data_IF_781632594607
#
_entry.id   IF_781632594607
#
_cell.length_a   1.000
_cell.length_b   1.000
_cell.length_c   1.000
_cell.angle_alpha   90.00
_cell.angle_beta   90.00
_cell.angle_gamma   90.00
#
_symmetry.space_group_name_H-M   'P 1'
#
loop_
_entity.id
_entity.type
_entity.pdbx_description
1 polymer ?
#
# COMPACT_ATOMS: atom_id res chain seq x y z
N UNK A 1 -32.24 36.53 -8.67
CA UNK A 1 -33.14 36.47 -9.59
C UNK A 1 -33.19 35.18 -10.15
N UNK A 2 -34.30 34.26 -10.34
CA UNK A 2 -34.86 33.59 -11.16
C UNK A 2 -34.03 31.85 -11.06
N UNK A 3 -35.10 31.48 -10.33
CA UNK A 3 -35.37 29.68 -9.90
C UNK A 3 -35.88 28.83 -11.36
N UNK A 4 -35.09 27.49 -11.81
CA UNK A 4 -35.79 26.91 -12.36
C UNK A 4 -36.29 25.47 -11.69
N UNK A 5 -37.44 25.47 -11.18
CA UNK A 5 -37.61 23.93 -10.91
C UNK A 5 -37.91 22.98 -11.90
N UNK A 6 -37.54 21.72 -12.33
CA UNK A 6 -38.47 21.17 -13.02
C UNK A 6 -38.63 19.56 -12.88
N UNK A 7 -39.65 19.65 -11.91
CA UNK A 7 -40.51 18.41 -11.80
C UNK A 7 -40.71 17.49 -12.79
N UNK A 8 -40.45 16.40 -12.67
CA UNK A 8 -41.37 15.15 -14.16
C UNK A 8 -41.90 14.03 -12.93
N UNK A 9 -42.85 13.91 -13.43
CA UNK A 9 -44.18 13.16 -13.10
C UNK A 9 -43.97 11.73 -13.30
N UNK A 10 -44.65 10.95 -12.04
CA UNK A 10 -44.91 9.37 -12.48
C UNK A 10 -46.12 8.95 -13.29
N UNK A 11 -46.22 8.21 -13.97
CA UNK A 11 -46.93 8.19 -14.34
C UNK A 11 -47.74 6.21 -14.20
N UNK A 12 -48.34 6.02 -13.64
CA UNK A 12 -48.98 4.84 -12.99
C UNK A 12 -49.98 4.61 -13.79
N UNK A 13 -49.81 3.22 -14.79
CA UNK A 13 -50.67 2.73 -15.68
C UNK A 13 -51.16 1.36 -15.07
N UNK A 14 -52.57 1.67 -13.84
CA UNK A 14 -53.12 0.07 -14.31
C UNK A 14 -53.66 -0.22 -15.16
N UNK A 15 -53.90 -1.72 -15.15
CA UNK A 15 -54.79 -2.47 -16.13
C UNK A 15 -55.53 -3.50 -15.18
N UNK A 16 -56.17 -3.30 -14.98
CA UNK A 16 -57.60 -3.96 -14.34
C UNK A 16 -58.16 -4.92 -16.37
N UNK A 17 -58.09 -6.57 -16.11
CA UNK A 17 -58.52 -7.59 -16.61
C UNK A 17 -59.32 -8.41 -16.02
N UNK A 18 -60.45 -8.18 -16.29
CA UNK A 18 -61.87 -8.87 -15.50
C UNK A 18 -61.98 -10.68 -15.84
N UNK A 19 -62.80 -10.73 -15.00
CA UNK A 19 -62.57 -11.98 -14.82
C UNK A 19 -63.33 -12.97 -15.79
N UNK A 20 -63.38 -14.15 -16.52
CA UNK A 20 -64.59 -15.24 -16.99
C UNK A 20 -64.45 -16.39 -16.78
N UNK A 21 -65.59 -16.63 -16.07
CA UNK A 21 -65.32 -18.30 -15.44
C UNK A 21 -66.17 -19.23 -16.63
N UNK A 22 -64.89 -19.81 -16.66
CA UNK A 22 -65.23 -21.10 -17.66
C UNK A 22 -64.91 -22.95 -16.32
N UNK A 23 -65.70 -23.69 -16.54
CA UNK A 23 -66.07 -24.45 -16.20
C UNK A 23 -65.57 -25.54 -17.05
N UNK A 24 -64.08 -26.14 -16.54
CA UNK A 24 -63.43 -27.58 -17.52
C UNK A 24 -62.60 -27.88 -16.38
N UNK A 25 -62.86 -29.91 -15.95
CA UNK A 25 -61.72 -30.12 -15.36
C UNK A 25 -61.31 -30.82 -16.20
N UNK A 26 -59.80 -30.25 -16.00
CA UNK A 26 -58.97 -31.23 -16.40
C UNK A 26 -57.79 -30.90 -15.54
N UNK A 27 -57.35 -31.45 -14.62
CA UNK A 27 -55.78 -31.42 -13.61
C UNK A 27 -54.69 -31.43 -14.65
N UNK A 28 -54.34 -30.15 -14.94
CA UNK A 28 -53.07 -29.38 -14.82
C UNK A 28 -51.85 -30.10 -14.17
N UNK A 29 -50.86 -30.41 -14.85
CA UNK A 29 -49.53 -30.65 -14.18
C UNK A 29 -49.30 -29.98 -13.84
N UNK A 30 -48.71 -30.47 -12.14
CA UNK A 30 -47.93 -29.19 -11.50
C UNK A 30 -46.76 -28.44 -12.09
N UNK A 31 -46.17 -27.25 -11.97
CA UNK A 31 -45.36 -26.91 -12.26
C UNK A 31 -44.22 -27.61 -11.69
N UNK A 32 -42.94 -28.73 -12.26
CA UNK A 32 -42.27 -29.43 -11.87
C UNK A 32 -41.01 -27.64 -11.53
N UNK A 33 -40.67 -27.13 -10.48
CA UNK A 33 -39.77 -25.99 -10.20
C UNK A 33 -38.49 -27.28 -10.36
N UNK A 34 -37.85 -26.67 -11.78
CA UNK A 34 -36.44 -27.12 -12.01
C UNK A 34 -35.51 -26.96 -10.73
N UNK A 35 -34.87 -27.57 -10.26
CA UNK A 35 -33.93 -27.43 -8.99
C UNK A 35 -33.00 -26.07 -9.40
N UNK A 36 -32.98 -25.09 -8.75
CA UNK A 36 -31.76 -24.39 -9.03
C UNK A 36 -30.83 -24.40 -9.22
N UNK A 37 -30.16 -24.52 -10.13
CA UNK A 37 -28.70 -24.66 -10.54
C UNK A 37 -27.87 -23.92 -9.64
N UNK A 38 -27.97 -24.25 -8.20
CA UNK A 38 -26.51 -22.50 -7.77
C UNK A 38 -25.37 -22.75 -8.45
N UNK A 39 -25.04 -22.03 -9.12
CA UNK A 39 -23.72 -21.86 -10.07
C UNK A 39 -22.79 -21.62 -9.12
N UNK A 40 -21.64 -22.54 -9.30
CA UNK A 40 -20.54 -22.59 -8.18
C UNK A 40 -20.07 -21.36 -8.42
N UNK A 41 -19.81 -20.58 -7.07
CA UNK A 41 -18.81 -19.61 -6.88
C UNK A 41 -17.90 -19.41 -7.67
N UNK A 42 -17.44 -18.16 -8.44
CA UNK A 42 -16.43 -17.80 -8.91
C UNK A 42 -15.23 -17.65 -8.21
N UNK A 43 -13.86 -18.37 -7.75
CA UNK A 43 -13.11 -18.19 -7.34
C UNK A 43 -11.80 -17.06 -7.73
N UNK A 44 -11.66 -16.26 -6.87
CA UNK A 44 -10.38 -15.43 -6.96
C UNK A 44 -9.37 -15.20 -6.15
N UNK A 45 -8.51 -14.82 -6.78
CA UNK A 45 -7.38 -14.54 -5.70
C UNK A 45 -7.37 -13.11 -5.13
N UNK A 46 -7.46 -12.87 -4.12
CA UNK A 46 -6.93 -11.65 -3.68
C UNK A 46 -5.46 -11.32 -3.40
N UNK A 47 -4.59 -10.08 -3.61
CA UNK A 47 -3.41 -9.49 -3.73
C UNK A 47 -3.38 -8.41 -2.41
N UNK A 48 -2.90 -8.88 -1.16
CA UNK A 48 -2.88 -7.27 -0.25
C UNK A 48 -1.62 -6.88 0.28
N UNK A 49 -1.13 -5.97 0.21
CA UNK A 49 0.52 -5.47 0.37
C UNK A 49 -0.05 -4.63 1.66
N UNK A 50 0.52 -4.99 2.68
CA UNK A 50 -0.14 -4.75 4.22
C UNK A 50 1.00 -4.07 4.71
N UNK A 51 0.89 -2.38 4.96
CA UNK A 51 1.91 -1.78 5.46
C UNK A 51 1.49 -1.44 7.00
N UNK A 52 2.40 -1.69 7.87
CA UNK A 52 2.37 -1.12 9.71
C UNK A 52 2.74 0.06 9.56
N UNK A 53 1.73 1.07 9.87
CA UNK A 53 2.09 2.41 10.38
C UNK A 53 1.70 2.72 11.56
N UNK A 54 1.46 1.62 12.33
CA UNK A 54 0.58 1.87 13.59
C UNK A 54 1.18 2.95 14.42
N UNK A 55 2.78 2.42 14.51
CA UNK A 55 3.82 3.70 15.15
C UNK A 55 3.94 2.12 15.91
N UNK A 56 3.56 1.23 16.31
CA UNK A 56 4.19 0.07 16.71
C UNK A 56 4.14 -1.69 16.21
N UNK A 57 4.64 -2.11 17.18
CA UNK A 57 5.09 -3.92 16.83
C UNK A 57 3.76 -4.54 16.56
N UNK A 58 3.40 -4.51 15.31
CA UNK A 58 2.08 -5.68 15.81
C UNK A 58 2.51 -7.02 16.20
N UNK A 59 1.63 -7.71 16.61
CA UNK A 59 1.88 -9.25 17.37
C UNK A 59 0.94 -10.12 16.96
N UNK A 60 -0.17 -9.84 16.19
CA UNK A 60 -0.85 -10.74 15.42
C UNK A 60 -1.53 -9.76 14.20
N UNK A 61 -1.70 -10.74 13.43
CA UNK A 61 -2.44 -10.38 12.06
C UNK A 61 -3.48 -11.70 11.56
N UNK A 62 -4.58 -11.12 11.03
CA UNK A 62 -5.46 -12.10 10.81
C UNK A 62 -6.00 -12.18 9.26
N UNK A 63 -6.19 -12.35 8.22
CA UNK A 63 -6.70 -12.37 6.95
C UNK A 63 -7.46 -13.19 6.67
N UNK A 64 -8.71 -13.01 6.86
CA UNK A 64 -10.17 -14.87 7.00
C UNK A 64 -11.68 -13.97 6.34
N UNK A 65 -12.07 -15.16 5.91
CA UNK A 65 -13.72 -14.85 5.04
C UNK A 65 -14.72 -14.09 6.42
N UNK A 66 -15.17 -13.14 5.68
CA UNK A 66 -16.16 -12.08 7.18
C UNK A 66 -17.25 -13.25 7.75
N UNK A 67 -16.82 -13.33 8.74
CA UNK A 67 -18.38 -14.59 9.66
C UNK A 67 -17.54 -15.84 9.75
N UNK A 68 -16.25 -16.36 9.27
CA UNK A 68 -15.77 -18.02 9.08
C UNK A 68 -14.24 -17.31 10.58
N UNK A 69 -13.84 -18.44 11.08
CA UNK A 69 -12.86 -19.21 11.97
C UNK A 69 -11.65 -17.79 11.48
N UNK A 70 -11.01 -17.24 12.08
CA UNK A 70 -9.74 -16.51 12.29
C UNK A 70 -8.46 -17.18 11.26
N UNK A 71 -8.67 -18.66 11.86
CA UNK A 71 -6.71 -19.08 11.16
C UNK A 71 -6.33 -18.57 11.68
N UNK A 72 -4.92 -19.14 10.74
CA UNK A 72 -3.45 -18.71 11.89
C UNK A 72 -3.02 -17.50 11.54
N UNK A 73 -2.54 -16.83 12.78
CA UNK A 73 -1.46 -15.99 12.58
C UNK A 73 -0.50 -15.62 11.69
N UNK A 74 -0.80 -14.52 10.68
CA UNK A 74 -0.24 -14.75 9.52
C UNK A 74 1.50 -13.76 9.88
N UNK A 75 1.48 -13.17 10.82
CA UNK A 75 2.96 -13.07 11.38
C UNK A 75 3.71 -13.18 12.72
N UNK A 76 3.85 -14.52 13.14
CA UNK A 76 3.69 -15.47 14.22
C UNK A 76 5.15 -14.74 15.08
N UNK A 77 6.18 -13.89 14.45
CA UNK A 77 7.28 -13.36 15.07
C UNK A 77 7.05 -11.77 15.19
N UNK A 78 5.79 -11.38 14.92
CA UNK A 78 5.25 -10.14 14.73
C UNK A 78 5.39 -9.39 13.73
N UNK A 79 5.59 -7.82 13.10
CA UNK A 79 5.52 -7.11 12.06
C UNK A 79 5.86 -5.70 12.87
N UNK A 80 7.30 -5.58 12.34
CA UNK A 80 8.05 -4.12 13.43
C UNK A 80 6.96 -2.56 12.36
N UNK A 81 6.96 -1.60 13.02
CA UNK A 81 6.27 -0.62 12.29
C UNK A 81 7.52 -0.32 11.08
N UNK A 82 6.95 0.87 10.13
CA UNK A 82 7.47 1.14 8.55
C UNK A 82 7.64 -0.57 7.91
N UNK A 83 7.28 -1.80 8.22
CA UNK A 83 7.25 -2.68 7.32
C UNK A 83 6.02 -3.33 6.89
N UNK A 84 6.79 -3.96 5.23
CA UNK A 84 5.07 -4.18 4.76
C UNK A 84 5.57 -5.83 4.21
N UNK A 85 4.08 -6.33 4.18
CA UNK A 85 4.04 -7.75 4.06
C UNK A 85 3.14 -7.95 2.84
N UNK A 86 3.07 -8.66 2.34
CA UNK A 86 2.20 -9.39 1.09
C UNK A 86 1.23 -10.57 1.44
N UNK A 87 0.50 -10.35 1.04
CA UNK A 87 -0.41 -11.73 1.45
C UNK A 87 -1.36 -11.81 0.39
N UNK A 88 -1.69 -13.32 0.36
CA UNK A 88 -2.44 -13.55 -1.15
C UNK A 88 -3.70 -14.69 -0.17
N UNK A 89 -4.95 -14.07 -0.61
CA UNK A 89 -6.21 -15.08 -0.31
C UNK A 89 -7.22 -15.54 -1.29
N UNK A 90 -7.65 -16.83 -1.50
CA UNK A 90 -8.42 -17.45 -2.14
C UNK A 90 -9.69 -17.49 -1.68
N UNK A 91 -10.59 -17.06 -2.44
CA UNK A 91 -12.23 -16.87 -1.97
C UNK A 91 -13.38 -16.81 -3.18
N UNK A 92 -14.21 -16.66 -3.14
CA UNK A 92 -15.40 -16.69 -3.80
C UNK A 92 -15.00 -14.72 -4.06
N UNK A 93 -15.35 -14.67 -5.74
CA UNK A 93 -14.75 -13.17 -6.10
C UNK A 93 -15.61 -11.66 -5.66
N UNK A 94 -17.23 -12.47 -5.00
CA UNK A 94 -17.56 -11.80 -4.22
C UNK A 94 -17.99 -11.41 -2.63
N UNK A 95 -17.03 -12.37 -1.68
CA UNK A 95 -16.51 -12.60 -0.57
C UNK A 95 -16.21 -11.44 -0.17
N UNK A 96 -16.77 -11.05 1.50
CA UNK A 96 -15.87 -10.51 1.89
C UNK A 96 -15.09 -10.56 3.16
N UNK A 97 -14.11 -9.86 3.38
CA UNK A 97 -13.19 -10.58 3.89
C UNK A 97 -12.76 -9.40 5.26
N UNK A 98 -12.16 -10.01 6.26
CA UNK A 98 -11.61 -9.29 7.54
C UNK A 98 -10.59 -9.41 8.05
N UNK A 99 -9.74 -8.31 7.70
CA UNK A 99 -8.66 -8.00 8.18
C UNK A 99 -8.55 -7.90 9.95
N UNK A 100 -7.76 -8.65 10.55
CA UNK A 100 -7.52 -8.21 12.16
C UNK A 100 -5.96 -8.05 12.29
N UNK A 101 -5.67 -7.19 13.46
CA UNK A 101 -4.47 -6.91 14.02
C UNK A 101 -4.57 -6.72 15.18
N UNK A 102 -3.45 -6.84 16.40
CA UNK A 102 -2.84 -6.50 17.06
C UNK A 102 -1.66 -6.18 17.55
N UNK A 103 -1.75 -4.48 18.00
CA UNK A 103 -0.50 -4.26 18.14
C UNK A 103 0.71 -4.72 20.24
N UNK A 104 1.53 -3.59 20.06
CA UNK A 104 2.08 -5.00 20.67
C UNK A 104 1.59 -3.75 22.36
N UNK A 105 0.93 -2.80 22.30
CA UNK A 105 0.26 -2.29 23.69
C UNK A 105 -0.89 -3.05 23.64
N UNK A 106 -1.54 -3.88 22.56
CA UNK A 106 -2.57 -4.77 23.03
C UNK A 106 -3.97 -4.33 21.82
N UNK A 107 -3.59 -2.67 21.83
CA UNK A 107 -4.72 -2.07 21.03
C UNK A 107 -5.17 -2.87 19.40
N UNK A 108 -6.10 -3.47 19.42
CA UNK A 108 -6.75 -4.29 18.08
C UNK A 108 -7.69 -3.32 17.56
N UNK A 109 -7.58 -3.72 16.21
CA UNK A 109 -8.49 -3.47 15.18
C UNK A 109 -9.08 -4.22 13.90
N UNK A 110 -10.03 -3.83 13.68
CA UNK A 110 -11.20 -5.08 12.77
C UNK A 110 -11.75 -4.32 11.34
N UNK A 111 -11.69 -4.77 10.31
CA UNK A 111 -11.80 -4.23 9.07
C UNK A 111 -12.74 -5.42 8.36
N UNK A 112 -14.04 -5.43 8.30
CA UNK A 112 -14.78 -6.38 7.66
C UNK A 112 -15.30 -6.47 6.40
N UNK A 113 -14.57 -5.30 5.78
CA UNK A 113 -15.45 -5.63 4.18
C UNK A 113 -14.30 -5.01 2.98
N UNK A 114 -13.38 -5.89 3.36
CA UNK A 114 -12.46 -5.81 2.83
C UNK A 114 -13.00 -7.03 1.33
N UNK A 115 -12.75 -6.51 -0.10
CA UNK A 115 -12.76 -7.55 -0.82
C UNK A 115 -11.67 -7.78 -1.66
N UNK A 116 -11.87 -9.37 -2.35
CA UNK A 116 -11.24 -10.17 -3.50
C UNK A 116 -10.44 -9.10 -4.16
N UNK A 117 -9.12 -8.55 -4.10
CA UNK A 117 -9.05 -7.47 -5.06
C UNK A 117 -7.20 -7.83 -4.50
N UNK A 118 -6.46 -6.41 -6.01
CA UNK A 118 -5.25 -6.34 -5.72
C UNK A 118 -4.99 -5.03 -5.24
N UNK A 119 -5.07 -4.60 -3.32
CA UNK A 119 -4.75 -3.10 -3.32
C UNK A 119 -3.69 -3.29 -2.19
N UNK A 120 -2.92 -1.91 -1.96
CA UNK A 120 -2.01 -1.54 -0.69
C UNK A 120 -2.78 -1.06 0.15
N UNK A 121 -2.75 -1.65 1.79
CA UNK A 121 -3.22 -1.49 3.05
C UNK A 121 -2.14 -0.84 3.92
N UNK A 122 -2.55 0.42 3.78
CA UNK A 122 -1.66 0.65 5.20
C UNK A 122 -2.46 0.99 6.71
N UNK A 123 -2.22 -0.19 7.54
CA UNK A 123 -2.74 -0.44 8.93
C UNK A 123 -2.35 0.96 9.57
N UNK A 124 -3.35 1.68 10.67
CA UNK A 124 -2.99 2.66 11.25
C UNK A 124 -3.09 2.42 12.49
N UNK A 125 -2.77 3.34 13.47
CA UNK A 125 -2.82 3.59 14.86
C UNK A 125 -4.53 3.55 15.47
N UNK A 126 -4.74 2.68 16.28
CA UNK A 126 -6.39 2.61 16.69
C UNK A 126 -6.37 4.15 17.62
N UNK A 127 -7.29 4.70 17.00
CA UNK A 127 -7.47 6.00 18.68
C UNK A 127 -8.71 5.28 18.47
N UNK A 128 -8.93 4.43 19.66
CA UNK A 128 -10.12 3.99 19.85
C UNK A 128 -11.39 5.41 20.46
N UNK A 129 -10.77 6.93 20.52
CA UNK A 129 -11.84 8.35 20.52
C UNK A 129 -12.06 8.49 19.39
N UNK A 130 -11.67 8.30 18.33
CA UNK A 130 -12.29 8.92 17.20
C UNK A 130 -13.37 8.36 16.45
N UNK A 131 -12.97 6.63 16.45
CA UNK A 131 -14.22 5.92 15.55
C UNK A 131 -13.31 6.08 14.02
N UNK A 132 -12.15 6.43 14.17
CA UNK A 132 -11.98 6.27 12.51
C UNK A 132 -12.05 4.76 12.03
N UNK A 133 -11.66 4.94 10.30
CA UNK A 133 -11.33 3.39 9.65
C UNK A 133 -9.82 2.94 10.20
N UNK A 134 -9.38 1.96 10.69
CA UNK A 134 -8.06 1.54 10.92
C UNK A 134 -7.31 0.92 9.47
N UNK A 135 -7.92 1.29 8.71
CA UNK A 135 -6.73 0.96 7.23
C UNK A 135 -7.06 2.28 6.63
N UNK A 136 -6.13 2.59 5.78
CA UNK A 136 -6.37 3.25 4.27
C UNK A 136 -5.83 2.21 3.07
N UNK A 137 -6.67 2.59 2.24
CA UNK A 137 -6.37 1.70 0.92
C UNK A 137 -5.69 2.59 0.15
N UNK A 138 -3.72 3.20 0.30
CA UNK A 138 -2.64 3.82 -0.05
C UNK A 138 -1.49 3.03 0.47
N UNK A 139 -0.05 3.35 -0.52
CA UNK A 139 0.88 3.17 -0.22
C UNK A 139 1.23 4.31 1.46
N UNK A 140 1.71 4.54 2.14
CA UNK A 140 2.12 5.09 3.16
C UNK A 140 2.98 5.88 2.93
N UNK A 141 3.10 7.22 2.82
CA UNK A 141 4.72 7.81 2.21
C UNK A 141 5.70 8.28 3.80
N UNK A 142 6.79 8.60 3.73
CA UNK A 142 7.46 8.44 4.90
C UNK A 142 8.60 9.71 4.81
N UNK A 143 9.25 10.15 5.47
CA UNK A 143 10.31 11.69 5.59
C UNK A 143 11.76 10.78 5.66
N UNK A 144 12.57 10.59 4.61
CA UNK A 144 14.12 10.10 4.75
C UNK A 144 14.72 11.27 4.80
N UNK A 145 15.70 11.56 5.56
CA UNK A 145 16.45 12.63 6.09
C UNK A 145 17.95 12.00 5.75
N UNK A 146 18.80 12.73 5.19
CA UNK A 146 20.04 12.07 4.97
C UNK A 146 21.34 12.93 5.18
N UNK A 147 22.28 12.65 5.57
CA UNK A 147 23.67 13.75 5.36
C UNK A 147 24.49 12.79 4.54
N UNK A 148 25.01 13.66 3.60
CA UNK A 148 25.34 13.16 2.44
C UNK A 148 26.78 14.11 2.65
N UNK A 149 28.00 12.88 3.27
CA UNK A 149 29.47 13.78 3.50
C UNK A 149 30.33 12.84 2.62
N UNK A 150 31.13 14.12 1.46
CA UNK A 150 32.19 13.57 0.41
C UNK A 150 33.49 13.36 1.23
N UNK A 151 34.49 12.14 1.41
CA UNK A 151 34.85 11.01 2.00
C UNK A 151 35.69 10.56 0.64
N UNK A 152 35.86 10.79 -0.80
CA UNK A 152 36.42 10.93 -2.02
C UNK A 152 37.94 11.03 -1.63
N UNK A 153 38.49 12.24 -1.05
CA UNK A 153 39.67 12.71 -0.76
C UNK A 153 39.87 13.58 -2.09
N UNK A 154 38.64 13.89 -2.92
CA UNK A 154 38.47 14.48 -3.78
C UNK A 154 37.40 15.16 -4.02
N UNK A 155 37.03 16.48 -4.66
CA UNK A 155 36.06 17.21 -5.17
C UNK A 155 34.74 16.78 -5.82
N UNK A 156 34.04 16.64 -4.81
CA UNK A 156 32.71 15.91 -5.76
C UNK A 156 31.32 17.13 -6.45
N UNK A 157 31.87 16.77 -7.67
CA UNK A 157 31.14 18.21 -8.81
C UNK A 157 29.95 18.07 -8.99
N UNK A 158 29.43 17.10 -8.95
CA UNK A 158 27.69 16.80 -8.88
C UNK A 158 27.41 15.77 -7.58
N UNK A 159 26.33 15.78 -7.18
CA UNK A 159 25.87 15.17 -6.27
C UNK A 159 24.14 15.42 -6.67
N UNK A 160 23.43 13.87 -6.65
CA UNK A 160 21.97 13.82 -6.82
C UNK A 160 21.63 12.48 -5.79
N UNK A 161 20.10 13.04 -5.41
CA UNK A 161 19.55 11.95 -4.58
C UNK A 161 17.96 12.15 -4.95
N UNK A 162 17.64 10.78 -6.05
CA UNK A 162 16.34 10.66 -6.25
C UNK A 162 15.77 9.42 -6.53
N UNK A 163 14.81 9.41 -6.80
CA UNK A 163 13.40 8.50 -6.44
C UNK A 163 13.97 7.51 -7.70
N UNK A 164 14.04 5.80 -8.05
CA UNK A 164 14.46 5.08 -8.92
C UNK A 164 13.53 5.44 -9.91
N UNK A 165 13.51 5.36 -10.95
CA UNK A 165 12.98 5.79 -12.07
C UNK A 165 12.62 7.09 -12.84
N UNK A 166 12.86 8.57 -11.63
CA UNK A 166 12.76 9.88 -11.71
C UNK A 166 13.45 10.50 -12.31
N UNK A 167 13.09 11.51 -11.86
CA UNK A 167 14.32 12.83 -12.96
C UNK A 167 14.90 12.96 -11.97
N UNK A 168 16.29 13.82 -12.16
CA UNK A 168 16.83 14.07 -11.38
C UNK A 168 16.95 15.39 -10.51
N UNK A 169 17.22 15.49 -9.66
CA UNK A 169 16.86 17.07 -9.58
C UNK A 169 17.24 18.10 -9.67
N UNK A 170 17.85 19.33 -8.29
CA UNK A 170 19.03 19.90 -8.23
C UNK A 170 20.31 19.27 -7.98
N UNK A 171 21.35 19.94 -8.65
CA UNK A 171 22.71 19.47 -8.01
C UNK A 171 23.11 19.66 -6.37
N UNK A 172 22.82 18.54 -5.60
CA UNK A 172 23.24 18.85 -4.24
C UNK A 172 24.90 19.50 -3.87
N UNK A 173 25.70 19.13 -4.87
CA UNK A 173 27.16 20.04 -5.05
C UNK A 173 27.16 21.28 -5.06
N UNK A 174 26.26 21.78 -5.84
CA UNK A 174 26.52 22.94 -6.26
C UNK A 174 27.16 23.55 -6.93
N UNK A 175 28.49 24.27 -6.22
CA UNK A 175 29.83 24.83 -7.02
C UNK A 175 31.08 23.78 -6.92
N UNK A 176 30.51 22.55 -6.48
CA UNK A 176 31.57 21.22 -5.88
C UNK A 176 31.73 21.58 -4.59
N UNK A 177 31.60 20.10 -4.16
CA UNK A 177 32.02 19.76 -2.65
C UNK A 177 32.90 18.80 -1.79
N UNK A 178 33.64 19.91 -1.66
CA UNK A 178 35.37 19.30 -1.10
C UNK A 178 34.91 18.46 -0.26
N UNK A 179 36.44 17.70 0.02
CA UNK A 179 36.78 16.58 1.17
C UNK A 179 36.65 17.19 2.10
N UNK A 180 35.88 16.04 2.92
CA UNK A 180 35.08 16.48 4.61
C UNK A 180 33.88 17.10 4.82
N UNK A 181 33.16 17.03 3.45
CA UNK A 181 32.07 18.53 3.01
C UNK A 181 31.14 17.70 3.01
N UNK A 182 29.65 18.44 3.87
CA UNK A 182 28.77 17.50 3.95
C UNK A 182 27.81 17.93 3.36
N UNK A 183 26.04 17.80 2.86
CA UNK A 183 24.59 18.38 2.98
C UNK A 183 23.89 17.56 3.36
N UNK A 184 23.07 18.01 3.53
CA UNK A 184 21.28 17.14 4.13
C UNK A 184 20.56 17.19 2.86
N UNK A 185 19.96 16.69 3.17
CA UNK A 185 18.54 16.30 2.17
C UNK A 185 17.90 15.64 2.69
N UNK A 186 16.56 16.09 2.70
CA UNK A 186 15.05 15.11 3.02
C UNK A 186 14.21 14.78 1.29
N UNK A 187 13.80 13.79 1.66
CA UNK A 187 12.55 13.50 0.41
C UNK A 187 11.67 12.83 1.28
N UNK A 188 10.25 13.06 1.17
CA UNK A 188 9.25 12.67 1.12
C UNK A 188 8.82 11.77 0.27
N UNK A 189 8.25 10.50 0.53
CA UNK A 189 8.16 9.36 -0.36
C UNK A 189 7.31 8.01 -0.14
N UNK A 190 6.68 7.44 -1.22
CA UNK A 190 6.03 6.24 -0.08
C UNK A 190 7.31 5.17 0.71
N UNK A 191 7.15 4.47 1.59
CA UNK A 191 7.94 3.62 2.66
C UNK A 191 8.83 2.82 1.83
N UNK A 192 8.27 2.64 1.14
CA UNK A 192 9.12 1.30 -0.14
C UNK A 192 9.64 1.46 -1.33
N UNK A 193 9.63 3.16 -1.43
CA UNK A 193 10.43 3.34 -2.55
C UNK A 193 12.22 3.26 -2.63
N UNK A 194 12.61 2.98 -3.51
CA UNK A 194 14.30 3.40 -3.46
C UNK A 194 14.72 4.41 -4.14
N UNK A 195 15.68 4.92 -3.68
CA UNK A 195 16.37 6.11 -4.35
C UNK A 195 17.82 5.82 -4.90
N UNK A 196 18.09 6.60 -5.89
CA UNK A 196 19.55 6.51 -6.44
C UNK A 196 20.02 7.65 -5.82
N UNK A 197 21.26 7.24 -5.27
CA UNK A 197 22.62 8.28 -5.41
C UNK A 197 23.25 8.32 -6.18
N UNK A 198 23.46 9.17 -6.98
CA UNK A 198 24.83 9.49 -8.00
C UNK A 198 25.66 10.35 -7.78
N UNK A 199 26.90 10.37 -7.84
CA UNK A 199 27.91 11.90 -7.54
C UNK A 199 28.84 11.52 -8.61
N UNK A 200 29.47 12.32 -9.09
CA UNK A 200 30.97 12.41 -10.04
C UNK A 200 32.11 13.62 -9.65
N UNK A 201 33.02 12.63 -9.28
CA UNK A 201 34.74 13.29 -9.23
C UNK A 201 35.28 13.46 -10.31
N UNK A 202 36.41 14.41 -10.64
CA UNK A 202 37.15 14.67 -11.71
C UNK A 202 38.06 13.06 -11.88
N UNK A 203 38.24 12.90 -10.83
CA UNK A 203 39.48 11.58 -10.72
C UNK A 203 38.70 10.07 -11.29
N UNK A 204 37.09 9.86 -10.71
CA UNK A 204 36.66 8.61 -10.86
C UNK A 204 35.56 8.55 -11.87
N UNK A 205 35.31 9.84 -12.18
CA UNK A 205 33.98 10.06 -12.95
C UNK A 205 32.59 9.80 -12.16
N UNK A 206 31.90 9.20 -12.99
CA UNK A 206 30.37 9.19 -12.12
C UNK A 206 30.27 7.47 -11.50
N UNK A 207 29.41 7.54 -10.80
CA UNK A 207 28.93 6.40 -9.30
C UNK A 207 27.60 6.50 -9.08
N UNK A 208 27.21 5.63 -9.18
CA UNK A 208 25.55 5.26 -8.74
C UNK A 208 25.50 4.13 -7.82
N UNK A 209 25.05 4.58 -7.20
CA UNK A 209 23.89 3.56 -5.75
C UNK A 209 22.38 3.86 -5.85
N UNK A 210 22.00 2.48 -6.39
CA UNK A 210 20.31 2.88 -6.53
C UNK A 210 19.12 2.09 -5.48
N UNK A 211 19.75 1.80 -4.40
CA UNK A 211 19.29 1.06 -3.63
C UNK A 211 19.21 1.23 -2.11
N UNK A 212 19.13 2.82 -2.13
CA UNK A 212 18.80 3.59 -0.65
C UNK A 212 17.28 3.73 -0.64
N UNK A 213 17.34 3.25 0.87
CA UNK A 213 15.77 3.22 1.53
C UNK A 213 15.37 4.50 2.04
N UNK A 214 13.79 4.66 1.96
CA UNK A 214 13.43 5.52 2.74
C UNK A 214 13.64 5.55 4.57
N UNK A 215 15.18 6.41 4.43
CA UNK A 215 15.29 6.29 6.36
C UNK A 215 16.71 7.62 6.78
N UNK A 216 16.66 7.64 7.94
CA UNK A 216 17.06 8.38 8.37
C UNK A 216 18.78 8.03 8.65
N UNK A 217 19.79 8.89 7.74
CA UNK A 217 21.43 8.01 7.65
C UNK A 217 22.10 8.73 7.37
N UNK A 218 23.59 8.86 7.84
CA UNK A 218 24.51 9.12 7.38
C UNK A 218 24.88 8.38 6.04
N UNK A 219 25.59 9.46 4.83
CA UNK A 219 25.67 8.42 3.93
C UNK A 219 26.85 8.79 3.64
N UNK A 220 28.34 8.19 3.33
CA UNK A 220 29.43 8.55 2.93
C UNK A 220 29.69 8.26 1.90
N UNK A 221 30.24 8.81 0.90
CA UNK A 221 30.30 9.20 -0.63
C UNK A 221 32.25 8.65 -0.76
N UNK A 222 31.96 7.71 -1.14
CA UNK A 222 33.89 6.74 -1.64
C UNK A 222 34.36 7.04 -2.79
N UNK A 223 35.78 7.11 -2.47
CA UNK A 223 36.65 6.84 -3.64
C UNK A 223 36.76 5.60 -4.06
N UNK A 224 37.06 5.47 -5.93
CA UNK A 224 36.67 4.45 -6.54
C UNK A 224 37.37 3.04 -6.21
N UNK A 225 38.96 3.46 -5.97
CA UNK A 225 40.25 2.62 -5.07
C UNK A 225 39.71 1.75 -4.00
N UNK A 226 38.43 2.44 -3.31
CA UNK A 226 38.06 2.03 -1.84
C UNK A 226 36.95 1.31 -2.03
N UNK A 227 36.33 1.13 -3.71
CA UNK A 227 35.38 0.47 -3.94
C UNK A 227 35.66 -0.59 -5.13
N UNK A 228 37.08 -1.45 -4.71
CA UNK A 228 37.43 -3.30 -5.55
C UNK A 228 35.94 -3.73 -5.16
N UNK A 229 34.94 -3.95 -6.00
CA UNK A 229 33.72 -4.72 -5.68
C UNK A 229 33.46 -4.29 -4.76
N UNK A 230 33.14 -3.16 -3.82
CA UNK A 230 32.27 -3.02 -2.84
C UNK A 230 31.62 -1.76 -3.21
N UNK A 231 29.99 -1.38 -2.71
CA UNK A 231 29.32 -0.08 -3.37
C UNK A 231 30.51 1.41 -3.25
N UNK A 232 29.68 2.51 -3.70
CA UNK A 232 30.21 3.90 -3.76
C UNK A 232 29.59 4.50 -2.76
N UNK A 233 29.11 3.60 -1.76
CA UNK A 233 28.72 4.29 -0.57
C UNK A 233 29.07 3.79 0.52
N UNK A 234 29.05 4.19 1.93
CA UNK A 234 29.27 3.37 3.25
C UNK A 234 28.04 4.22 4.18
N UNK A 235 27.47 3.35 4.97
CA UNK A 235 26.18 3.71 5.83
C UNK A 235 27.16 4.20 7.14
N UNK A 236 26.72 4.92 7.92
CA UNK A 236 27.22 5.36 9.04
C UNK A 236 27.18 6.65 9.98
N UNK A 237 28.50 6.69 10.79
CA UNK A 237 28.11 8.36 11.71
C UNK A 237 29.83 8.61 11.70
#
# INVERSE_FOLDING_TARGET
MKMCKKASALLLTLLLVSAMAGCGKTAAPAPTTAPATTAAAEMATGTYTLYNVTGEKLTELYLYETGSDKGENRIPDGMKNNKKLVLTYDAAADAALTLEYVTESGASAKFETLRVEEVPIAMQSVDAASGATPIRFSVPEDTGSYKLVNTTGTTVSELYVYLNGGEKGENLAGSGMEDGASVDFTITAPVDASLTVEFTTEADGTKTFETLHIENVTVNLLAADAMSGATPIQFGA
#
